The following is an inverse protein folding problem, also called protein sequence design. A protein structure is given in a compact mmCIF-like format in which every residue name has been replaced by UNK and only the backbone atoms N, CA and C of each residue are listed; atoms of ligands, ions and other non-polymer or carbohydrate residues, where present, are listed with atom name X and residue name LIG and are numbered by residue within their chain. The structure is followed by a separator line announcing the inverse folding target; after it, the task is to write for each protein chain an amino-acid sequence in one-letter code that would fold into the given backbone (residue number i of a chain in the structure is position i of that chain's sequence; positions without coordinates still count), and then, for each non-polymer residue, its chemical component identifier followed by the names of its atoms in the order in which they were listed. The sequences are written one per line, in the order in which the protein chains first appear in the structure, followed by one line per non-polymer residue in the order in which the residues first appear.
data_IF_981309463883
#
_entry.id   IF_981309463883
#
_cell.length_a   1.000
_cell.length_b   1.000
_cell.length_c   1.000
_cell.angle_alpha   90.00
_cell.angle_beta   90.00
_cell.angle_gamma   90.00
#
_symmetry.space_group_name_H-M   'P 1'
#
loop_
_entity.id
_entity.type
_entity.pdbx_description
1 polymer ?
#
# COMPACT_ATOMS: atom_id res chain seq x y z
N UNK A 1 9.48 0.75 0.80
CA UNK A 1 8.28 0.11 1.47
C UNK A 1 8.15 1.99 2.48
N UNK A 2 6.92 1.47 3.08
CA UNK A 2 6.36 2.57 3.88
C UNK A 2 5.96 1.89 5.01
N UNK A 3 6.09 2.25 5.77
CA UNK A 3 5.45 2.17 7.24
C UNK A 3 4.78 2.82 7.83
N UNK A 4 3.19 3.02 8.36
CA UNK A 4 2.54 3.46 8.85
C UNK A 4 2.10 2.77 10.14
N UNK A 5 1.64 3.50 11.31
CA UNK A 5 0.63 3.22 12.78
C UNK A 5 -0.09 3.61 12.71
N UNK A 6 -1.04 3.26 12.60
CA UNK A 6 -2.78 3.92 13.07
C UNK A 6 -2.98 4.08 14.06
N UNK A 7 -3.63 5.27 14.80
CA UNK A 7 -4.21 5.82 15.97
C UNK A 7 -4.73 5.00 16.84
N UNK A 8 -5.13 3.23 16.16
CA UNK A 8 -5.47 2.26 16.92
C UNK A 8 -4.19 1.15 17.57
N UNK A 9 -3.43 2.05 17.13
CA UNK A 9 -1.80 0.88 17.32
C UNK A 9 -1.12 0.38 16.49
N UNK A 10 -2.56 0.04 15.34
CA UNK A 10 -1.78 -1.12 14.25
C UNK A 10 -0.84 -0.47 13.48
N UNK A 11 0.19 -1.24 13.33
CA UNK A 11 0.96 -0.64 12.42
C UNK A 11 0.67 -1.86 11.23
N UNK A 12 1.08 -1.01 9.81
CA UNK A 12 1.38 -1.54 8.59
C UNK A 12 2.49 -1.34 7.69
N UNK A 13 3.06 -2.22 6.89
CA UNK A 13 4.51 -2.34 5.92
C UNK A 13 3.60 -2.53 4.80
N UNK A 14 3.71 -1.39 4.03
CA UNK A 14 3.62 -1.42 2.70
C UNK A 14 4.75 -1.82 1.42
N UNK A 15 4.36 -2.21 0.29
CA UNK A 15 5.58 -2.20 -0.54
C UNK A 15 5.46 -2.37 -1.83
N UNK A 16 5.75 -2.22 -3.34
CA UNK A 16 5.12 -2.37 -4.59
C UNK A 16 6.11 -2.15 -5.77
N UNK A 17 6.40 -2.66 -6.57
CA UNK A 17 6.86 -2.82 -7.87
C UNK A 17 6.76 -4.11 -9.05
N UNK A 18 5.30 -4.17 -9.61
CA UNK A 18 4.51 -3.18 -10.37
C UNK A 18 3.17 -3.78 -9.70
N UNK A 19 3.01 -4.43 -8.55
CA UNK A 19 1.53 -4.79 -7.78
C UNK A 19 2.06 -3.61 -6.07
N UNK A 20 0.72 -3.06 -5.74
CA UNK A 20 1.31 -2.79 -4.17
C UNK A 20 0.69 -4.00 -3.35
N UNK A 21 1.33 -3.88 -2.25
CA UNK A 21 0.95 -4.86 -1.29
C UNK A 21 1.38 -4.72 -0.08
N UNK A 22 0.37 -5.05 0.90
CA UNK A 22 0.58 -4.74 2.95
C UNK A 22 0.58 -5.56 3.78
N UNK A 23 1.24 -5.95 4.87
CA UNK A 23 0.71 -6.31 5.64
C UNK A 23 0.50 -5.93 7.09
N UNK A 24 0.17 -6.86 7.69
CA UNK A 24 -0.40 -6.20 9.60
C UNK A 24 0.84 -6.60 10.19
N UNK A 25 1.86 -5.58 10.57
CA UNK A 25 3.30 -6.10 11.27
C UNK A 25 2.63 -6.20 12.67
N UNK A 26 3.27 -7.20 13.51
CA UNK A 26 3.18 -7.38 14.81
C UNK A 26 3.58 -6.04 15.65
N UNK A 27 3.51 -6.10 17.15
CA UNK A 27 4.33 -5.03 17.81
C UNK A 27 5.48 -5.09 17.97
N UNK A 28 5.86 -6.22 17.70
CA UNK A 28 7.70 -6.41 17.53
C UNK A 28 8.41 -5.71 16.26
N UNK A 29 7.44 -5.09 15.30
CA UNK A 29 8.03 -4.74 14.25
C UNK A 29 8.91 -5.61 13.61
N UNK A 30 8.99 -6.93 13.56
CA UNK A 30 9.73 -7.36 13.25
C UNK A 30 9.38 -9.08 12.76
N UNK A 31 7.87 -9.43 12.66
CA UNK A 31 7.17 -10.37 12.44
C UNK A 31 5.82 -9.68 12.36
N UNK A 32 4.67 -10.48 11.32
CA UNK A 32 3.64 -10.13 10.83
C UNK A 32 2.61 -10.82 11.13
N UNK A 33 1.09 -10.76 11.22
CA UNK A 33 0.02 -11.74 11.20
C UNK A 33 -0.77 -11.90 10.08
N UNK A 34 -0.96 -12.80 9.47
CA UNK A 34 -1.71 -13.02 8.26
C UNK A 34 -0.87 -13.10 6.73
N UNK A 35 -1.55 -12.96 5.74
CA UNK A 35 -0.68 -12.95 4.65
C UNK A 35 -0.56 -11.73 3.56
N UNK A 36 0.75 -11.51 3.09
CA UNK A 36 0.31 -10.45 2.52
C UNK A 36 -0.77 -9.89 1.50
N UNK A 37 -1.54 -8.91 1.46
CA UNK A 37 -2.53 -8.43 1.30
C UNK A 37 -2.23 -7.94 -0.61
N UNK A 38 -2.29 -7.54 -1.61
CA UNK A 38 -2.44 -7.31 -2.69
C UNK A 38 -3.61 -5.86 -2.24
N UNK A 39 -3.06 -4.75 -3.11
CA UNK A 39 -4.31 -3.70 -3.26
C UNK A 39 -4.70 -3.34 -4.50
N UNK A 40 -6.02 -3.50 -5.04
CA UNK A 40 -6.26 -3.65 -6.26
C UNK A 40 -5.90 -2.35 -6.67
N UNK A 41 -5.05 -2.27 -8.25
CA UNK A 41 -4.99 -0.96 -8.90
C UNK A 41 -5.96 -0.42 -10.12
N UNK A 42 -6.63 -0.04 -9.38
CA UNK A 42 -7.79 0.66 -10.45
C UNK A 42 -7.48 1.76 -11.02
N UNK A 43 -7.48 2.23 -12.12
CA UNK A 43 -7.85 3.64 -13.28
C UNK A 43 -8.53 4.66 -12.38
N UNK A 44 -9.63 4.22 -11.59
CA UNK A 44 -9.94 5.69 -10.78
C UNK A 44 -9.20 6.00 -9.73
N UNK A 45 -8.19 5.43 -9.28
CA UNK A 45 -7.34 5.48 -7.54
C UNK A 45 -5.97 5.27 -7.97
N UNK A 46 -5.86 5.31 -9.46
CA UNK A 46 -4.15 5.01 -9.26
C UNK A 46 -3.62 5.84 -10.97
N UNK A 47 -4.96 6.44 -11.68
CA UNK A 47 -4.80 6.99 -12.91
C UNK A 47 -4.80 6.09 -14.18
N UNK A 48 -5.35 5.97 -15.31
CA UNK A 48 -5.16 5.46 -16.52
C UNK A 48 -3.73 5.48 -17.09
N UNK A 49 -3.01 4.41 -17.40
CA UNK A 49 -1.93 4.45 -18.51
C UNK A 49 -2.92 3.85 -19.85
N UNK A 50 -1.90 4.49 -21.42
CA UNK A 50 -2.43 4.13 -22.04
C UNK A 50 -1.73 3.37 -23.18
N UNK A 51 -0.24 3.37 -22.72
CA UNK A 51 0.84 2.83 -23.65
C UNK A 51 0.97 1.70 -23.04
N UNK A 52 0.43 0.96 -21.70
CA UNK A 52 0.87 -0.51 -21.95
C UNK A 52 -0.68 -1.36 -21.07
N UNK A 53 -1.00 -2.22 -22.00
CA UNK A 53 -1.99 -2.60 -21.32
C UNK A 53 -1.85 -3.62 -20.33
N UNK A 54 -1.36 -4.26 -20.38
CA UNK A 54 -0.88 -5.21 -18.85
C UNK A 54 -0.55 -4.38 -17.54
N UNK A 55 -0.35 -2.74 -17.66
CA UNK A 55 -0.07 -2.33 -16.67
C UNK A 55 -0.90 -0.82 -16.57
N UNK A 56 -2.67 -1.28 -16.62
CA UNK A 56 -3.37 -0.03 -16.95
C UNK A 56 -3.60 1.18 -15.96
N UNK A 57 -2.62 0.78 -14.98
CA UNK A 57 -2.63 2.22 -13.98
C UNK A 57 -1.12 2.66 -14.10
N UNK A 58 -1.15 3.71 -13.88
CA UNK A 58 0.21 4.97 -13.31
C UNK A 58 1.00 4.88 -12.22
N UNK A 59 0.65 3.66 -11.33
CA UNK A 59 1.03 3.05 -9.80
C UNK A 59 2.69 2.69 -10.55
N UNK A 60 3.52 2.83 -10.33
CA UNK A 60 4.93 2.12 -10.73
C UNK A 60 5.42 1.49 -9.28
N UNK A 61 5.62 2.46 -8.23
CA UNK A 61 6.86 1.83 -6.51
C UNK A 61 6.85 3.06 -5.68
N UNK A 62 7.26 2.60 -4.79
CA UNK A 62 7.82 4.04 -3.79
C UNK A 62 6.52 4.42 -2.95
N UNK A 63 5.29 3.24 -2.59
CA UNK A 63 4.04 3.34 -1.99
C UNK A 63 4.99 4.61 -0.50
N UNK A 64 4.06 5.89 -0.19
CA UNK A 64 4.20 6.12 1.02
C UNK A 64 3.01 6.26 1.45
N UNK A 65 2.46 5.86 2.90
CA UNK A 65 1.08 5.84 3.19
C UNK A 65 1.10 6.42 4.59
N UNK A 66 0.32 6.97 4.86
CA UNK A 66 0.35 7.88 6.05
C UNK A 66 -1.08 8.74 6.56
N UNK A 67 -1.67 9.15 7.26
CA UNK A 67 -2.91 9.57 7.93
C UNK A 67 -2.60 10.95 8.50
N UNK A 68 -4.13 11.95 8.02
CA UNK A 68 -3.67 13.47 8.16
C UNK A 68 -4.94 13.58 8.00
N UNK A 69 -5.57 14.07 9.48
CA UNK A 69 -6.95 14.50 9.66
C UNK A 69 -8.20 13.60 9.70
N UNK A 70 -8.02 12.37 9.64
CA UNK A 70 -8.98 11.33 9.81
C UNK A 70 -8.68 10.46 7.98
N UNK A 71 -7.93 11.12 7.07
CA UNK A 71 -8.12 10.73 5.81
C UNK A 71 -6.78 9.83 5.38
N UNK A 72 -6.66 8.85 4.94
CA UNK A 72 -5.82 8.01 4.93
C UNK A 72 -4.88 8.49 3.13
N UNK A 73 -3.65 8.27 2.87
CA UNK A 73 -2.97 9.06 1.74
C UNK A 73 -1.92 8.03 1.32
#
# INVERSE_FOLDING_TARGET
PTVFIDDDGQAYLYWGNPNLWYVKLNADMTSYSGSPVQIPLTTAGFGTRTDNPDRPTLYEEGPWVYKRGGLYY
#
